data_IF_146747433137
#
_entry.id   IF_146747433137
#
_cell.length_a   1.000
_cell.length_b   1.000
_cell.length_c   1.000
_cell.angle_alpha   90.00
_cell.angle_beta   90.00
_cell.angle_gamma   90.00
#
_symmetry.space_group_name_H-M   'P 1'
#
loop_
_entity.id
_entity.type
_entity.pdbx_description
1 polymer ?
#
# COMPACT_ATOMS: atom_id res chain seq x y z
N UNK A 1 -19.07 1.69 -23.32
CA UNK A 1 -17.92 2.23 -21.83
C UNK A 1 -18.37 2.84 -21.30
N UNK A 2 -17.67 1.68 -19.54
CA UNK A 2 -17.77 2.41 -18.62
C UNK A 2 -17.38 3.82 -18.13
N UNK A 3 -17.81 4.43 -17.95
CA UNK A 3 -17.67 6.18 -17.48
C UNK A 3 -17.89 6.81 -16.33
N UNK A 4 -16.55 7.11 -15.83
CA UNK A 4 -16.26 7.76 -14.30
C UNK A 4 -15.95 8.82 -13.69
N UNK A 5 -15.92 9.45 -12.95
CA UNK A 5 -15.43 11.04 -12.74
C UNK A 5 -13.69 10.50 -12.28
N UNK A 6 -13.45 9.47 -11.23
CA UNK A 6 -12.96 9.16 -10.90
C UNK A 6 -12.20 7.60 -11.49
N UNK A 7 -11.07 7.37 -11.91
CA UNK A 7 -10.39 5.79 -12.50
C UNK A 7 -9.26 6.08 -10.87
N UNK A 8 -8.67 4.77 -9.74
CA UNK A 8 -7.72 5.05 -9.36
C UNK A 8 -7.33 3.35 -9.30
N UNK A 9 -6.00 3.56 -9.80
CA UNK A 9 -5.23 2.26 -9.56
C UNK A 9 -4.62 2.03 -8.58
N UNK A 10 -4.76 0.60 -8.38
CA UNK A 10 -3.97 0.24 -7.18
C UNK A 10 -5.12 -0.52 -6.04
N UNK A 11 -4.32 -0.89 -5.12
CA UNK A 11 -5.71 -1.72 -4.13
C UNK A 11 -5.24 -1.56 -2.72
N UNK A 12 -4.11 -0.46 -2.41
CA UNK A 12 -3.47 -0.32 -1.07
C UNK A 12 -4.36 0.52 -0.40
N UNK A 13 -3.81 0.69 0.85
CA UNK A 13 -4.84 2.11 2.00
C UNK A 13 -4.96 3.81 1.39
N UNK A 14 -3.89 3.89 0.65
CA UNK A 14 -4.18 4.96 -0.46
C UNK A 14 -5.49 4.88 -1.75
N UNK A 15 -5.53 3.85 -2.30
CA UNK A 15 -6.35 3.47 -3.14
C UNK A 15 -8.03 3.99 -2.76
N UNK A 16 -7.84 2.99 -1.58
CA UNK A 16 -9.35 3.01 -0.75
C UNK A 16 -9.89 4.01 -0.05
N UNK A 17 -8.75 4.60 0.73
CA UNK A 17 -8.94 6.06 1.63
C UNK A 17 -9.11 7.27 0.36
N UNK A 18 -8.78 7.08 -0.64
CA UNK A 18 -8.74 7.97 -2.02
C UNK A 18 -10.26 7.84 -2.83
N UNK A 19 -10.76 6.56 -2.40
CA UNK A 19 -12.04 5.91 -3.30
C UNK A 19 -13.45 6.51 -2.27
N UNK A 20 -13.19 6.41 -0.85
CA UNK A 20 -13.95 6.57 0.14
C UNK A 20 -14.36 8.31 -0.16
N UNK A 21 -13.29 9.05 0.11
CA UNK A 21 -12.89 10.50 0.05
C UNK A 21 -14.06 10.72 -0.83
N UNK A 22 -13.50 10.31 -2.52
CA UNK A 22 -13.97 10.76 -3.28
C UNK A 22 -15.79 10.18 -3.60
N UNK A 23 -16.17 9.13 -3.13
CA UNK A 23 -17.62 8.82 -3.24
C UNK A 23 -18.21 10.03 -1.99
N UNK A 24 -17.65 10.70 -0.58
CA UNK A 24 -18.34 11.23 0.27
C UNK A 24 -18.37 12.91 -0.66
N UNK A 25 -17.55 13.01 -1.58
CA UNK A 25 -17.46 13.97 -2.59
C UNK A 25 -18.98 14.20 -3.70
N UNK A 26 -19.52 13.24 -3.36
CA UNK A 26 -20.14 13.27 -4.93
C UNK A 26 -19.83 12.33 -6.11
N UNK A 27 -18.47 12.25 -6.53
CA UNK A 27 -18.00 11.59 -7.66
C UNK A 27 -18.28 10.07 -7.89
N UNK A 28 -18.86 9.92 -9.03
CA UNK A 28 -18.68 8.60 -9.54
C UNK A 28 -17.17 7.89 -9.79
N UNK A 29 -17.11 6.95 -8.71
CA UNK A 29 -15.57 6.02 -8.38
C UNK A 29 -15.14 5.15 -9.14
N UNK A 30 -14.34 4.37 -9.81
CA UNK A 30 -13.78 2.94 -10.03
C UNK A 30 -12.73 2.76 -9.32
N UNK A 31 -12.34 1.25 -8.74
CA UNK A 31 -10.88 1.31 -8.70
C UNK A 31 -10.79 -0.26 -9.41
N UNK A 32 -9.75 0.26 -10.15
CA UNK A 32 -8.73 -0.79 -10.75
C UNK A 32 -7.90 -1.61 -10.28
N UNK A 33 -8.03 -2.73 -9.73
CA UNK A 33 -7.13 -3.37 -8.57
C UNK A 33 -6.83 -4.78 -9.75
N UNK A 34 -5.57 -5.67 -9.60
CA UNK A 34 -5.24 -7.12 -9.95
C UNK A 34 -5.50 -7.96 -9.10
N UNK A 35 -6.20 -9.18 -9.13
CA UNK A 35 -6.18 -9.77 -7.95
C UNK A 35 -5.16 -10.22 -7.74
N UNK A 36 -4.44 -10.67 -8.01
CA UNK A 36 -2.89 -11.24 -7.76
C UNK A 36 -1.62 -9.53 -6.85
N UNK A 37 -2.30 -8.76 -7.22
CA UNK A 37 -2.05 -7.33 -6.60
C UNK A 37 -1.65 -7.84 -5.05
N UNK A 38 -0.35 -7.84 -4.63
CA UNK A 38 -0.22 -7.82 -3.33
C UNK A 38 0.64 -6.53 -2.20
N UNK A 39 -0.33 -5.79 -1.53
CA UNK A 39 -0.31 -4.82 -1.20
C UNK A 39 1.03 -5.37 0.18
N UNK A 40 2.07 -4.25 0.54
CA UNK A 40 2.78 -4.56 1.57
C UNK A 40 2.29 -4.41 2.90
N UNK A 41 0.96 -3.58 3.31
CA UNK A 41 0.18 -4.21 4.44
C UNK A 41 -0.13 -5.33 4.40
N UNK A 42 -1.26 -5.95 3.11
CA UNK A 42 -0.98 -7.32 3.47
C UNK A 42 -0.44 -8.12 4.28
N UNK A 43 1.22 -8.28 4.12
CA UNK A 43 1.99 -9.41 4.96
C UNK A 43 2.11 -8.88 6.27
N UNK A 44 1.71 -7.91 6.93
CA UNK A 44 1.83 -7.48 8.39
C UNK A 44 1.29 -8.40 9.04
N UNK A 45 1.70 -9.44 9.82
CA UNK A 45 1.00 -10.30 10.63
C UNK A 45 0.04 -9.68 11.68
N UNK A 46 0.36 -8.69 12.55
CA UNK A 46 0.04 -7.75 13.40
C UNK A 46 0.35 -5.84 13.16
N UNK A 47 -0.62 -5.48 13.87
CA UNK A 47 -0.70 -3.84 13.55
C UNK A 47 -1.49 -3.62 14.57
N UNK A 48 -0.85 -2.95 15.52
CA UNK A 48 -0.92 -2.26 17.14
C UNK A 48 -0.89 -1.07 17.06
N UNK A 49 -0.96 -0.29 16.10
CA UNK A 49 -1.10 1.24 16.06
C UNK A 49 -2.02 1.47 15.31
N UNK A 50 -2.75 0.88 14.29
CA UNK A 50 -4.24 1.55 13.58
C UNK A 50 -4.89 1.87 14.70
N UNK A 51 -5.43 3.37 14.85
CA UNK A 51 -6.52 3.93 15.49
C UNK A 51 -7.61 3.09 15.76
N UNK A 52 -8.62 2.77 16.61
CA UNK A 52 -9.09 1.96 16.67
C UNK A 52 -9.40 0.57 16.42
N UNK A 53 -8.16 -0.26 15.97
CA UNK A 53 -8.28 -1.27 15.61
C UNK A 53 -6.90 -2.10 16.16
N UNK A 54 -6.84 -2.41 17.13
CA UNK A 54 -5.32 -2.92 17.88
C UNK A 54 -5.24 -4.40 17.32
N UNK A 55 -4.37 -4.94 16.93
CA UNK A 55 -4.09 -6.32 17.08
C UNK A 55 -4.54 -6.84 15.66
N UNK A 56 -4.66 -6.09 14.37
CA UNK A 56 -5.27 -6.31 13.11
C UNK A 56 -4.41 -6.87 12.58
N UNK A 57 -4.44 -7.79 11.66
CA UNK A 57 -3.72 -8.28 10.50
C UNK A 57 -3.94 -7.26 9.73
N UNK A 58 -2.42 -6.74 8.51
CA UNK A 58 -2.92 -5.95 7.08
C UNK A 58 -3.88 -6.76 6.53
N UNK A 59 -3.79 -8.24 6.15
CA UNK A 59 -4.92 -8.56 5.87
C UNK A 59 -6.42 -8.35 5.78
N UNK A 60 -6.87 -8.30 7.31
CA UNK A 60 -8.11 -7.92 7.13
C UNK A 60 -8.10 -6.74 7.49
N UNK A 61 -7.05 -5.80 7.37
CA UNK A 61 -7.34 -4.48 7.96
C UNK A 61 -8.03 -3.91 6.10
N UNK A 62 -7.20 -4.67 4.90
CA UNK A 62 -7.69 -4.44 3.45
C UNK A 62 -8.51 -4.34 3.24
N UNK A 63 -9.28 -5.99 3.89
CA UNK A 63 -10.65 -6.55 3.42
C UNK A 63 -11.28 -5.45 3.88
N UNK A 64 -11.26 -5.03 5.09
CA UNK A 64 -11.86 -3.73 5.75
C UNK A 64 -12.89 -2.53 5.07
N UNK A 65 -11.11 -2.00 4.42
CA UNK A 65 -11.31 -0.88 3.59
C UNK A 65 -11.98 -1.36 2.43
N UNK A 66 -12.01 -2.37 1.79
CA UNK A 66 -12.31 -2.96 0.80
C UNK A 66 -13.90 -3.00 1.08
N UNK A 67 -14.23 -3.60 1.67
CA UNK A 67 -15.59 -3.42 2.47
C UNK A 67 -16.43 -2.01 2.40
N UNK A 68 -15.75 -1.48 2.77
CA UNK A 68 -16.37 0.02 3.44
C UNK A 68 -16.54 0.76 2.27
N UNK A 69 -15.42 0.50 1.42
CA UNK A 69 -15.58 1.51 0.03
C UNK A 69 -16.44 1.20 -1.29
N UNK A 70 -16.62 -0.35 -1.15
CA UNK A 70 -17.89 -0.92 -1.83
C UNK A 70 -19.22 -0.71 -1.04
N UNK A 71 -19.55 -0.60 0.09
CA UNK A 71 -20.83 -0.20 0.70
C UNK A 71 -20.94 1.24 0.34
N UNK A 72 -20.20 1.98 0.13
CA UNK A 72 -19.82 3.14 -0.23
C UNK A 72 -20.20 3.51 -1.97
N UNK A 73 -20.87 2.82 -2.91
CA UNK A 73 -20.76 2.51 -4.00
C UNK A 73 -19.48 2.83 -4.64
N UNK A 74 -18.53 2.43 -4.46
CA UNK A 74 -16.98 2.20 -5.19
C UNK A 74 -17.21 1.22 -5.90
N UNK A 75 -16.95 1.35 -7.39
CA UNK A 75 -16.87 0.17 -8.10
C UNK A 75 -15.70 -0.49 -8.13
N UNK A 76 -15.72 -1.91 -7.91
CA UNK A 76 -14.06 -2.39 -7.57
C UNK A 76 -14.39 -3.10 -9.10
N UNK A 77 -12.81 -2.85 -10.25
CA UNK A 77 -12.61 -3.79 -11.29
C UNK A 77 -11.56 -4.52 -10.87
N UNK A 78 -11.40 -5.57 -10.66
CA UNK A 78 -10.74 -6.71 -10.53
C UNK A 78 -9.98 -7.31 -11.45
N UNK A 79 -9.57 -6.22 -12.45
CA UNK A 79 -8.43 -6.29 -13.40
C UNK A 79 -7.41 -5.77 -13.38
N UNK A 80 -6.47 -5.80 -14.01
CA UNK A 80 -4.67 -5.19 -14.17
C UNK A 80 -5.47 -3.90 -15.21
N UNK A 81 -4.66 -2.37 -14.99
CA UNK A 81 -4.80 -1.85 -15.73
C UNK A 81 -3.30 -1.60 -16.14
N UNK A 82 -3.50 -2.01 -17.68
CA UNK A 82 -2.31 -1.79 -18.44
C UNK A 82 -1.38 -0.51 -19.32
N UNK A 83 -2.73 0.18 -19.69
CA UNK A 83 -2.45 1.26 -20.53
C UNK A 83 -3.68 2.49 -20.30
N UNK A 84 -2.45 3.80 -20.20
CA UNK A 84 -3.67 5.05 -19.78
C UNK A 84 -3.56 5.73 -21.29
N UNK A 85 -4.14 5.80 -21.76
CA UNK A 85 -4.21 7.26 -22.97
C UNK A 85 -4.84 8.49 -22.24
N UNK A 86 -4.29 9.47 -22.46
CA UNK A 86 -5.37 11.11 -22.55
C UNK A 86 -5.63 11.26 -23.77
N UNK A 87 -6.93 11.57 -24.02
CA UNK A 87 -8.07 12.05 -25.03
C UNK A 87 -8.90 12.85 -24.91
N UNK A 88 -8.22 14.23 -25.38
CA UNK A 88 -8.47 15.17 -24.82
C UNK A 88 -8.85 15.93 -23.34
N UNK A 89 -9.81 16.08 -22.54
CA UNK A 89 -10.43 16.42 -21.29
C UNK A 89 -10.83 14.78 -20.59
N UNK A 90 -10.30 13.93 -20.96
CA UNK A 90 -10.50 12.43 -20.14
C UNK A 90 -9.43 11.87 -20.68
N UNK A 91 -9.52 10.38 -19.74
CA UNK A 91 -8.29 9.63 -19.59
C UNK A 91 -9.45 8.35 -20.55
N UNK A 92 -8.43 7.61 -21.41
CA UNK A 92 -8.92 6.20 -21.82
C UNK A 92 -7.99 5.08 -21.50
N UNK A 93 -8.54 4.08 -20.27
CA UNK A 93 -7.75 3.00 -19.23
C UNK A 93 -8.33 1.73 -19.82
N UNK A 94 -6.93 0.94 -20.63
CA UNK A 94 -7.04 -0.25 -20.89
C UNK A 94 -7.20 -1.38 -19.50
N UNK A 95 -7.96 -1.75 -18.55
CA UNK A 95 -8.10 -2.47 -17.81
C UNK A 95 -8.75 -3.92 -18.24
N UNK A 96 -7.89 -4.64 -18.15
CA UNK A 96 -8.09 -6.48 -18.83
C UNK A 96 -8.43 -5.82 -20.13
N UNK A 97 -9.65 -6.14 -20.44
CA UNK A 97 -9.53 -6.38 -22.22
C UNK A 97 -10.88 -5.08 -22.00
N UNK A 98 -10.82 -4.48 -21.17
CA UNK A 98 -11.71 -3.15 -21.33
C UNK A 98 -11.46 -1.73 -21.62
N UNK A 99 -12.08 -1.22 -22.19
CA UNK A 99 -11.58 0.24 -21.98
C UNK A 99 -12.66 1.15 -21.28
N UNK A 100 -12.17 1.38 -19.92
CA UNK A 100 -12.49 2.67 -19.00
C UNK A 100 -12.51 4.39 -19.01
N UNK A 101 -13.20 5.07 -19.46
CA UNK A 101 -13.14 6.60 -19.65
C UNK A 101 -13.34 6.74 -18.01
N UNK A 102 -12.33 8.08 -17.94
CA UNK A 102 -12.27 8.62 -17.17
C UNK A 102 -12.08 9.96 -16.93
N UNK A 103 -12.48 11.33 -16.14
CA UNK A 103 -12.02 12.45 -15.86
C UNK A 103 -10.56 12.99 -15.12
N UNK A 104 -10.99 12.27 -14.35
CA UNK A 104 -8.75 11.87 -13.54
C UNK A 104 -8.75 10.30 -13.39
N UNK A 105 -6.85 10.12 -13.00
CA UNK A 105 -6.84 8.66 -12.56
C UNK A 105 -5.88 9.24 -11.54
N UNK A 106 -5.91 8.42 -10.41
CA UNK A 106 -5.30 8.16 -9.43
C UNK A 106 -4.22 7.53 -9.12
N UNK A 107 -3.07 7.42 -9.12
CA UNK A 107 -2.10 6.37 -9.12
C UNK A 107 -1.78 6.10 -7.78
N UNK A 108 -2.53 4.72 -7.50
CA UNK A 108 -2.05 4.51 -6.01
C UNK A 108 -1.58 2.62 -5.69
N UNK A 109 -0.38 2.70 -6.78
CA UNK A 109 -0.30 1.26 -7.21
C UNK A 109 0.95 1.11 -5.77
N UNK A 110 1.22 1.62 -5.08
CA UNK A 110 2.67 1.40 -4.14
C UNK A 110 4.03 1.66 -4.66
N UNK A 111 4.68 1.56 -4.02
CA UNK A 111 6.86 1.18 -4.27
C UNK A 111 6.64 0.08 -5.06
N UNK A 112 7.84 -0.37 -5.98
CA UNK A 112 8.40 -1.08 -6.37
C UNK A 112 9.03 -1.96 -5.46
N UNK A 113 8.94 -3.15 -5.36
CA UNK A 113 9.91 -3.96 -4.39
C UNK A 113 11.20 -3.89 -4.60
N UNK A 114 11.86 -3.67 -4.26
CA UNK A 114 13.26 -3.91 -4.08
C UNK A 114 14.03 -4.97 -4.57
N UNK A 115 15.02 -5.27 -4.92
CA UNK A 115 15.41 -7.14 -5.28
C UNK A 115 15.84 -7.34 -3.43
N UNK A 116 15.39 -8.57 -2.91
CA UNK A 116 15.18 -8.72 -1.68
C UNK A 116 16.81 -9.57 -1.71
N UNK A 117 17.55 -9.26 -0.23
CA UNK A 117 18.46 -10.25 0.08
C UNK A 117 17.99 -11.84 -0.06
N UNK A 118 19.42 -12.63 0.17
CA UNK A 118 18.88 -14.32 0.14
C UNK A 118 18.19 -14.20 1.64
N UNK A 119 17.23 -14.99 1.46
CA UNK A 119 16.40 -15.41 2.89
C UNK A 119 15.69 -14.59 3.85
N UNK A 120 15.67 -13.27 3.10
CA UNK A 120 14.88 -11.95 3.35
C UNK A 120 13.37 -12.33 4.02
N UNK A 121 12.78 -13.01 2.91
CA UNK A 121 11.33 -13.07 3.15
C UNK A 121 10.89 -13.88 3.70
N UNK A 122 11.93 -15.31 4.31
CA UNK A 122 11.55 -16.11 5.44
C UNK A 122 11.54 -15.69 6.23
N UNK A 123 12.61 -14.75 6.38
CA UNK A 123 12.94 -14.16 8.17
C UNK A 123 11.92 -12.73 8.19
N UNK A 124 11.37 -12.21 7.30
CA UNK A 124 10.08 -10.63 7.30
C UNK A 124 9.79 -11.36 8.67
N UNK A 125 9.22 -10.26 9.54
CA UNK A 125 8.82 -10.88 10.91
C UNK A 125 9.31 -11.44 12.05
N UNK A 126 10.19 -12.14 11.50
CA UNK A 126 10.93 -13.38 12.38
C UNK A 126 12.20 -12.87 12.83
N UNK A 127 12.99 -11.30 12.47
CA UNK A 127 14.44 -10.79 12.57
C UNK A 127 14.48 -9.51 11.91
N UNK A 128 13.61 -9.96 10.58
CA UNK A 128 13.69 -8.74 9.43
C UNK A 128 12.99 -8.09 8.89
N UNK A 129 12.98 -6.65 9.31
CA UNK A 129 12.10 -5.25 8.68
C UNK A 129 11.96 -4.77 8.15
N UNK A 130 10.97 -4.05 7.44
CA UNK A 130 11.32 -2.86 6.20
C UNK A 130 10.96 -1.81 6.57
N UNK A 131 10.44 -1.70 8.47
CA UNK A 131 10.18 -0.30 8.69
C UNK A 131 10.89 -0.18 10.04
N UNK A 132 11.77 0.39 10.73
CA UNK A 132 12.65 0.45 11.77
C UNK A 132 11.38 1.25 12.87
N UNK A 133 10.60 2.11 12.27
CA UNK A 133 9.56 3.00 12.84
C UNK A 133 8.45 2.40 13.15
N UNK A 134 8.00 1.40 12.59
CA UNK A 134 6.53 0.72 13.00
C UNK A 134 7.72 -0.66 14.07
N UNK A 135 8.24 -1.64 13.72
CA UNK A 135 8.68 -2.55 14.09
C UNK A 135 9.68 -2.67 15.82
N UNK A 136 10.61 -1.26 15.52
CA UNK A 136 11.53 -1.15 16.41
C UNK A 136 11.39 -1.43 17.78
N UNK A 137 10.34 -1.49 18.40
CA UNK A 137 9.87 -1.91 19.73
C UNK A 137 10.30 -3.07 20.07
N UNK A 138 10.02 -3.74 18.63
CA UNK A 138 10.29 -5.59 18.94
C UNK A 138 11.68 -5.95 19.32
N UNK A 139 12.61 -5.09 18.75
CA UNK A 139 13.76 -4.71 18.72
C UNK A 139 14.43 -4.22 20.07
N UNK A 140 13.75 -3.33 21.24
CA UNK A 140 14.52 -2.70 22.14
C UNK A 140 14.87 -4.11 23.10
N UNK A 141 16.40 -3.17 23.47
CA UNK A 141 17.45 -3.63 23.75
C UNK A 141 18.52 -4.64 23.00
N UNK A 142 18.07 -5.27 21.80
CA UNK A 142 18.88 -5.78 20.83
C UNK A 142 19.92 -5.58 19.71
N UNK A 143 21.02 -6.25 19.63
CA UNK A 143 21.61 -5.63 18.49
C UNK A 143 20.72 -5.74 17.15
N UNK A 144 21.17 -4.67 16.83
CA UNK A 144 19.96 -4.49 14.85
C UNK A 144 21.25 -4.16 13.89
N UNK A 145 21.18 -4.72 12.58
CA UNK A 145 21.58 -3.97 11.76
C UNK A 145 20.74 -3.18 10.39
N UNK A 146 21.08 -1.89 10.42
CA UNK A 146 20.11 -1.07 9.27
C UNK A 146 21.00 -1.55 7.85
N UNK A 147 20.00 -2.03 7.28
CA UNK A 147 21.07 -1.88 5.52
C UNK A 147 20.39 -1.11 4.68
N UNK A 148 20.80 -0.12 3.97
CA UNK A 148 19.72 0.97 3.38
C UNK A 148 21.06 1.26 2.22
N UNK A 149 20.60 1.58 1.03
CA UNK A 149 21.16 2.06 0.14
C UNK A 149 20.96 3.62 -0.47
N UNK A 150 20.03 4.60 0.41
CA UNK A 150 19.43 5.35 0.40
C UNK A 150 19.57 6.22 1.91
N UNK A 151 19.80 7.59 1.57
CA UNK A 151 19.98 8.50 3.03
C UNK A 151 18.89 8.09 3.76
N UNK A 152 17.82 8.26 3.41
CA UNK A 152 16.70 7.56 5.10
C UNK A 152 17.01 6.61 5.93
N UNK A 153 17.84 5.72 5.30
CA UNK A 153 18.39 4.45 6.32
C UNK A 153 19.18 5.44 7.47
N UNK A 154 19.99 6.34 7.56
CA UNK A 154 20.60 7.12 8.33
C UNK A 154 19.43 7.40 9.50
N UNK A 155 18.46 8.04 9.00
CA UNK A 155 17.43 8.60 10.15
C UNK A 155 17.12 7.13 10.80
N UNK A 156 16.49 6.14 10.26
CA UNK A 156 15.74 4.90 10.81
C UNK A 156 17.13 4.33 11.58
N UNK A 157 18.33 4.43 11.62
CA UNK A 157 19.76 3.93 12.43
C UNK A 157 19.73 4.99 13.45
N UNK A 158 19.56 5.73 13.39
CA UNK A 158 19.69 6.79 14.69
C UNK A 158 18.34 6.74 15.30
N UNK A 159 17.11 6.72 14.69
CA UNK A 159 15.50 6.53 15.55
C UNK A 159 16.30 4.92 16.08
N UNK A 160 16.73 3.69 15.59
CA UNK A 160 16.87 2.33 16.29
C UNK A 160 18.28 2.77 17.29
N UNK A 161 18.55 3.82 17.35
CA UNK A 161 20.16 3.61 18.43
C UNK A 161 19.50 4.05 19.84
N UNK A 162 18.09 4.89 19.55
CA UNK A 162 17.73 5.57 21.20
C UNK A 162 16.66 3.73 21.57
N UNK A 163 16.61 2.50 20.97
CA UNK A 163 15.62 1.57 21.25
C UNK A 163 17.12 0.72 21.46
N UNK A 164 17.59 0.46 20.57
CA UNK A 164 18.40 -0.87 20.97
C UNK A 164 19.26 -0.53 21.46
N UNK A 165 20.37 -1.81 21.71
CA UNK A 165 21.34 -1.78 22.40
C UNK A 165 22.47 -1.87 21.66
N UNK A 166 22.51 -1.51 20.52
CA UNK A 166 23.78 -2.32 19.52
C UNK A 166 23.00 -1.75 17.78
N UNK A 167 23.56 -1.02 17.36
CA UNK A 167 22.99 -0.58 16.21
C UNK A 167 24.45 -0.63 14.92
N UNK A 168 24.23 -1.20 14.04
CA UNK A 168 25.08 -1.76 12.95
C UNK A 168 24.73 -1.08 11.58
N UNK A 169 25.29 -0.20 10.79
CA UNK A 169 24.64 0.38 9.55
C UNK A 169 25.50 0.14 8.40
N UNK A 170 24.79 -0.26 6.97
CA UNK A 170 25.72 -0.70 6.27
C UNK A 170 25.12 -0.14 5.14
#
# INVERSE_FOLDING_TARGET
MASYDLLIIGAGPAAWSCAMTARQRGLTTAVACAQSATSWLQRAERIDNYPGLPQISGKELLSRFRAQAADMGVVIIEQLARQIMPSGDIYMTLVGNDIIESRAIVLAMGAARPKLLPGEEELLGRGVSWCGTCDGMFYRGKKVAVLSAWTGGVEEAEFLAGLASEVDYY
#
